data_IF_330001636424
#
_entry.id   IF_330001636424
#
_cell.length_a   1.000
_cell.length_b   1.000
_cell.length_c   1.000
_cell.angle_alpha   90.00
_cell.angle_beta   90.00
_cell.angle_gamma   90.00
#
_symmetry.space_group_name_H-M   'P 1'
#
loop_
_entity.id
_entity.type
_entity.pdbx_description
1 polymer ?
#
# COMPACT_ATOMS: atom_id res chain seq x y z
N UNK A 1 -2.37 -7.25 9.22
CA UNK A 1 -2.07 -6.86 7.40
C UNK A 1 -0.77 -7.07 7.14
N UNK A 2 -0.95 -8.30 5.52
CA UNK A 2 0.42 -8.12 5.17
C UNK A 2 0.60 -7.44 4.19
N UNK A 3 1.45 -7.07 3.65
CA UNK A 3 1.72 -6.28 2.62
C UNK A 3 2.69 -6.32 1.28
N UNK A 4 2.55 -6.16 0.04
CA UNK A 4 4.03 -6.53 -0.51
C UNK A 4 3.72 -4.73 -1.63
N UNK A 5 5.22 -4.39 -1.11
CA UNK A 5 5.71 -3.37 -2.03
C UNK A 5 5.28 -3.25 -3.62
N UNK A 6 4.50 -2.69 -3.88
CA UNK A 6 4.53 -2.16 -5.55
C UNK A 6 5.43 -1.48 -5.97
N UNK A 7 6.54 -1.69 -5.99
CA UNK A 7 7.54 -1.01 -6.52
C UNK A 7 7.58 -0.42 -8.13
N UNK A 8 7.39 0.54 -8.32
CA UNK A 8 7.95 0.64 -10.04
C UNK A 8 9.18 0.03 -10.59
N UNK A 9 10.14 -0.13 -10.06
CA UNK A 9 11.51 -0.49 -10.33
C UNK A 9 11.87 -2.20 -9.81
N UNK A 10 10.64 -3.06 -8.75
CA UNK A 10 11.34 -4.13 -8.81
C UNK A 10 10.51 -5.27 -9.58
N UNK A 11 11.49 -5.87 -10.37
CA UNK A 11 10.85 -7.19 -10.46
C UNK A 11 9.58 -7.77 -9.54
N UNK A 12 8.11 -8.72 -10.66
CA UNK A 12 7.09 -8.80 -9.64
C UNK A 12 7.55 -9.98 -9.05
N UNK A 13 8.73 -10.44 -9.29
CA UNK A 13 8.80 -11.59 -8.12
C UNK A 13 9.21 -11.49 -7.05
N UNK A 14 10.67 -10.06 -7.27
CA UNK A 14 10.86 -10.00 -6.42
C UNK A 14 10.00 -8.83 -4.65
N UNK A 15 9.24 -8.09 -5.63
CA UNK A 15 8.27 -7.44 -4.92
C UNK A 15 7.42 -8.95 -4.16
N UNK A 16 7.12 -9.67 -5.10
CA UNK A 16 6.14 -10.84 -4.35
C UNK A 16 6.99 -11.52 -2.98
N UNK A 17 8.41 -11.55 -3.29
CA UNK A 17 9.08 -11.94 -2.31
C UNK A 17 9.20 -10.99 -0.59
N UNK A 18 8.93 -9.61 -0.89
CA UNK A 18 8.79 -8.79 0.11
C UNK A 18 7.67 -8.58 0.37
N UNK A 19 7.21 -9.73 1.09
CA UNK A 19 6.36 -9.34 2.37
C UNK A 19 6.46 -8.88 3.56
N UNK A 20 5.64 -7.72 4.25
CA UNK A 20 6.11 -7.11 5.33
C UNK A 20 4.48 -6.74 5.84
N UNK A 21 4.73 -7.38 7.27
CA UNK A 21 3.52 -7.34 7.97
C UNK A 21 2.96 -6.23 9.13
N UNK A 22 2.22 -5.54 8.83
CA UNK A 22 1.65 -4.59 9.59
C UNK A 22 0.84 -4.54 10.80
N UNK A 23 0.27 -4.56 11.98
CA UNK A 23 -0.91 -4.75 13.16
C UNK A 23 -1.66 -3.77 12.84
N UNK A 24 -1.45 -2.26 12.39
CA UNK A 24 -2.83 -1.47 12.53
C UNK A 24 -2.21 -0.46 11.07
N UNK A 25 -3.24 0.66 10.50
CA UNK A 25 -3.19 1.29 9.76
C UNK A 25 -2.04 2.41 9.81
N UNK A 26 -1.79 2.92 10.93
CA UNK A 26 -0.68 3.59 11.81
C UNK A 26 0.66 3.25 11.36
N UNK A 27 0.58 1.75 11.74
CA UNK A 27 2.27 1.08 10.99
C UNK A 27 2.69 1.08 9.50
N UNK A 28 1.86 0.81 9.09
CA UNK A 28 1.51 1.12 7.41
C UNK A 28 1.78 2.41 7.07
N UNK A 29 1.05 3.54 7.49
CA UNK A 29 1.24 5.02 7.23
C UNK A 29 2.75 5.25 7.71
N UNK A 30 3.25 5.21 8.79
CA UNK A 30 4.87 5.48 9.54
C UNK A 30 5.35 4.30 8.24
N UNK A 31 5.19 3.02 8.05
CA UNK A 31 6.29 2.43 6.82
C UNK A 31 6.34 3.83 5.53
N UNK A 32 5.33 3.47 4.94
CA UNK A 32 4.95 4.63 3.92
C UNK A 32 6.09 6.08 4.18
N UNK A 33 5.25 6.73 5.38
CA UNK A 33 5.97 8.01 5.12
C UNK A 33 7.30 7.53 5.37
N UNK A 34 8.22 6.76 6.03
CA UNK A 34 9.45 6.62 5.96
C UNK A 34 10.37 6.10 5.20
N UNK A 35 9.60 4.97 4.36
CA UNK A 35 10.43 5.23 2.70
C UNK A 35 10.29 5.28 1.40
N UNK A 36 8.82 6.16 1.34
CA UNK A 36 8.65 7.04 0.62
C UNK A 36 8.35 8.47 0.49
N UNK A 37 9.36 8.87 1.79
CA UNK A 37 10.19 9.77 2.09
C UNK A 37 9.51 11.43 1.12
N UNK A 38 8.04 11.53 1.69
CA UNK A 38 7.17 12.38 1.29
C UNK A 38 7.09 12.75 -0.18
N UNK A 39 7.08 12.03 -0.71
CA UNK A 39 6.82 11.42 -2.09
C UNK A 39 5.02 11.36 -2.06
N UNK A 40 4.64 10.64 -0.97
CA UNK A 40 2.98 10.19 -0.75
C UNK A 40 2.67 11.17 0.12
N UNK A 41 1.60 11.52 0.01
CA UNK A 41 0.41 11.85 1.30
C UNK A 41 -0.25 11.00 1.82
N UNK A 42 0.57 10.17 3.24
CA UNK A 42 0.07 9.38 3.91
C UNK A 42 -1.29 9.76 4.57
N UNK A 43 -1.61 10.85 4.76
CA UNK A 43 -3.09 10.90 5.44
C UNK A 43 -4.15 11.09 4.28
N UNK A 44 -4.20 11.13 2.80
CA UNK A 44 -4.84 10.83 1.72
C UNK A 44 -5.10 9.52 1.94
N UNK A 45 -4.26 8.29 2.59
CA UNK A 45 -4.13 6.89 2.09
C UNK A 45 -5.73 6.24 2.64
N UNK A 46 -5.95 5.27 1.27
CA UNK A 46 -7.18 4.62 1.01
C UNK A 46 -6.92 3.43 0.24
N UNK A 47 -7.66 2.69 1.25
CA UNK A 47 -7.47 0.85 0.67
C UNK A 47 -9.03 0.43 0.25
N UNK A 48 -9.14 -0.10 -0.56
CA UNK A 48 -9.75 -0.11 -1.80
C UNK A 48 -10.00 -1.69 -2.03
N UNK A 49 -10.79 -2.64 -2.10
CA UNK A 49 -11.27 -3.94 -2.58
C UNK A 49 -10.85 -4.31 -4.08
N UNK A 50 -9.49 -4.95 -3.99
CA UNK A 50 -9.10 -5.08 -5.43
C UNK A 50 -9.80 -6.31 -5.99
N UNK A 51 -9.77 -7.91 -5.26
CA UNK A 51 -10.40 -9.00 -5.13
C UNK A 51 -9.09 -9.98 -5.31
N UNK A 52 -9.44 -11.14 -5.53
CA UNK A 52 -8.67 -12.52 -4.84
C UNK A 52 -7.30 -12.33 -5.93
N UNK A 53 -6.06 -12.67 -5.49
CA UNK A 53 -5.59 -12.82 -6.71
C UNK A 53 -4.24 -14.48 -6.19
N UNK A 54 -4.80 -15.31 -7.40
CA UNK A 54 -4.41 -16.73 -7.31
C UNK A 54 -2.66 -17.38 -6.59
N UNK A 55 -1.94 -16.00 -7.22
CA UNK A 55 -0.52 -15.76 -7.12
C UNK A 55 -0.09 -15.87 -5.67
N UNK A 56 -0.97 -15.40 -5.08
CA UNK A 56 -0.44 -15.13 -3.65
C UNK A 56 -1.37 -15.86 -2.41
N UNK A 57 -2.45 -16.53 -3.63
CA UNK A 57 -3.62 -17.08 -2.51
C UNK A 57 -4.72 -16.21 -1.14
N UNK A 58 -4.42 -15.03 -1.54
CA UNK A 58 -5.17 -14.04 -0.57
C UNK A 58 -6.08 -13.17 -1.41
N UNK A 59 -7.18 -12.28 -0.61
CA UNK A 59 -8.01 -11.54 -1.16
C UNK A 59 -7.10 -9.85 -1.31
N UNK A 60 -6.75 -9.45 -1.62
CA UNK A 60 -5.60 -8.35 -2.25
C UNK A 60 -6.59 -6.96 -2.28
N UNK A 61 -5.89 -6.18 -1.79
CA UNK A 61 -6.46 -4.67 -1.54
C UNK A 61 -5.65 -3.60 -2.37
N UNK A 62 -6.26 -2.95 -3.30
CA UNK A 62 -5.49 -1.24 -3.55
C UNK A 62 -5.30 -0.19 -2.55
N UNK A 63 -3.98 -0.32 -2.10
CA UNK A 63 -3.77 1.08 -1.57
C UNK A 63 -3.35 2.06 -2.70
N UNK A 64 -3.94 3.36 -2.11
CA UNK A 64 -3.89 4.72 -3.17
C UNK A 64 -4.14 5.81 -2.01
N UNK A 65 -3.07 6.50 -2.40
CA UNK A 65 -2.38 7.92 -1.73
C UNK A 65 -2.19 8.80 -2.74
N UNK A 66 -2.57 10.24 -2.39
CA UNK A 66 -1.97 11.77 -3.30
C UNK A 66 -0.31 11.34 -3.24
N UNK A 67 0.06 11.73 -4.65
CA UNK A 67 1.40 11.71 -4.79
C UNK A 67 1.96 13.08 -5.34
N UNK A 68 2.75 13.62 -5.12
CA UNK A 68 3.71 14.87 -5.24
C UNK A 68 4.70 14.66 -5.70
N UNK A 69 4.98 14.69 -7.05
CA UNK A 69 6.17 14.02 -7.89
C UNK A 69 6.54 15.55 -9.01
N UNK A 70 7.50 15.96 -8.90
CA UNK A 70 7.72 17.22 -10.26
C UNK A 70 6.87 18.47 -9.70
N UNK A 71 6.33 18.74 -8.85
CA UNK A 71 5.45 19.85 -8.74
C UNK A 71 4.09 19.59 -9.13
N UNK A 72 3.70 18.62 -9.32
CA UNK A 72 2.52 18.21 -9.63
C UNK A 72 2.05 17.12 -8.56
N UNK A 73 0.61 17.22 -8.40
CA UNK A 73 -0.33 16.30 -7.52
C UNK A 73 -0.99 15.09 -8.38
N UNK A 74 -0.87 13.94 -8.25
CA UNK A 74 -1.29 13.28 -8.77
C UNK A 74 -2.28 12.28 -7.48
N UNK A 75 -3.65 12.09 -7.66
CA UNK A 75 -4.33 11.84 -7.05
C UNK A 75 -4.77 10.43 -7.27
N UNK A 76 -5.11 9.82 -5.61
CA UNK A 76 -5.29 8.11 -5.90
C UNK A 76 -4.00 7.06 -6.65
N UNK A 77 -2.82 7.88 -6.25
CA UNK A 77 -2.22 6.76 -7.52
C UNK A 77 -1.62 5.44 -6.50
N UNK A 78 -1.82 4.87 -7.22
CA UNK A 78 -1.52 3.35 -6.76
C UNK A 78 -0.21 3.20 -6.15
N UNK A 79 -0.47 2.62 -4.88
CA UNK A 79 1.58 2.17 -3.93
C UNK A 79 1.25 0.95 -3.96
N UNK A 80 0.43 0.29 -3.30
CA UNK A 80 0.54 -1.27 -2.86
C UNK A 80 -0.75 -2.27 -3.04
N UNK A 81 -0.72 -3.30 -2.81
CA UNK A 81 -1.75 -4.33 -2.41
C UNK A 81 -1.50 -4.85 -0.86
N UNK A 82 -2.28 -5.22 -0.23
CA UNK A 82 -2.11 -5.24 0.78
C UNK A 82 -3.52 -6.33 1.06
N UNK A 83 -3.05 -7.57 2.26
CA UNK A 83 -3.95 -8.94 2.21
C UNK A 83 -4.81 -8.44 3.83
N UNK A 84 -5.76 -9.26 4.15
CA UNK A 84 -6.21 -8.88 5.82
C UNK A 84 -7.67 -8.32 5.36
N UNK A 85 -8.41 -8.84 6.32
CA UNK A 85 -9.51 -7.64 6.74
C UNK A 85 -9.78 -6.49 6.79
N UNK A 86 -9.48 -5.21 5.89
CA UNK A 86 -9.83 -3.94 5.92
C UNK A 86 -10.95 -3.47 7.07
N UNK A 87 -11.77 -3.91 7.47
CA UNK A 87 -12.86 -3.41 8.17
C UNK A 87 -12.44 -3.54 9.57
N UNK A 88 -11.01 -4.41 9.77
CA UNK A 88 -10.62 -3.98 10.99
C UNK A 88 -9.72 -2.45 10.96
N UNK A 89 -9.42 -1.57 10.14
CA UNK A 89 -8.18 -0.69 9.79
C UNK A 89 -9.46 0.66 9.83
N UNK A 90 -10.83 0.80 10.50
CA UNK A 90 -11.50 1.72 10.38
C UNK A 90 -10.31 2.96 11.16
N UNK A 91 -10.55 4.10 10.94
CA UNK A 91 -9.97 5.10 11.12
C UNK A 91 -10.57 5.51 12.75
N UNK A 92 -9.49 5.45 13.81
CA UNK A 92 -10.12 5.72 15.38
C UNK A 92 -9.82 7.19 15.22
#
# INVERSE_FOLDING_TARGET
>A
MKFRPACSGLAIDEAMERMVEFDSMKELKEHIRLYYLGMYDVDTLKCREYGYDDRVGWNTYLVTADLHEGGKLYKDSALFFADGDISTLKEE
#
